data_IF_966810471256
#
_entry.id   IF_966810471256
#
_cell.length_a   1.000
_cell.length_b   1.000
_cell.length_c   1.000
_cell.angle_alpha   90.00
_cell.angle_beta   90.00
_cell.angle_gamma   90.00
#
_symmetry.space_group_name_H-M   'P 1'
#
loop_
_entity.id
_entity.type
_entity.pdbx_description
1 polymer ?
#
# COMPACT_ATOMS: atom_id res chain seq x y z
N UNK A 1 -4.63 -15.54 -14.96
CA UNK A 1 -4.60 -14.72 -14.18
C UNK A 1 -3.61 -14.31 -14.03
N UNK A 2 -2.66 -13.80 -14.21
CA UNK A 2 -1.08 -13.24 -13.84
C UNK A 2 -0.63 -12.80 -12.16
N UNK A 3 -1.54 -12.21 -11.92
CA UNK A 3 -1.81 -11.40 -10.63
C UNK A 3 -1.93 -12.05 -9.03
N UNK A 4 -2.89 -13.29 -9.35
CA UNK A 4 -3.07 -14.23 -8.31
C UNK A 4 -1.83 -15.09 -8.80
N UNK A 5 -1.25 -15.62 -9.68
CA UNK A 5 0.09 -16.30 -9.86
C UNK A 5 0.97 -15.83 -8.44
N UNK A 6 1.34 -14.38 -9.17
CA UNK A 6 2.46 -13.22 -8.59
C UNK A 6 2.36 -13.49 -6.69
N UNK A 7 0.98 -13.32 -6.67
CA UNK A 7 0.53 -12.70 -4.81
C UNK A 7 0.67 -14.07 -4.49
N UNK A 8 0.33 -15.69 -4.71
CA UNK A 8 0.73 -17.13 -4.12
C UNK A 8 1.73 -17.07 -4.19
N UNK A 9 3.05 -16.53 -5.06
CA UNK A 9 4.61 -16.79 -4.84
C UNK A 9 5.15 -15.91 -3.84
N UNK A 10 4.79 -14.88 -4.03
CA UNK A 10 5.32 -13.62 -3.17
C UNK A 10 4.14 -14.20 -1.64
N UNK A 11 3.65 -14.92 -1.16
CA UNK A 11 3.03 -15.23 -0.45
C UNK A 11 2.05 -14.52 0.38
N UNK A 12 1.57 -13.37 -0.79
CA UNK A 12 0.50 -12.25 -0.24
C UNK A 12 -0.87 -12.91 0.01
N UNK A 13 -1.14 -14.04 -0.52
CA UNK A 13 -2.76 -15.12 -0.36
C UNK A 13 -2.35 -16.30 -0.35
N UNK A 14 -2.64 -17.23 -0.14
CA UNK A 14 -2.96 -18.45 0.26
C UNK A 14 -4.47 -19.15 0.05
N UNK A 15 -4.31 -20.33 -0.63
CA UNK A 15 -5.32 -21.03 -1.34
C UNK A 15 -6.12 -21.58 0.41
N UNK A 16 -6.94 -21.34 0.47
CA UNK A 16 -8.02 -22.07 1.79
C UNK A 16 -8.55 -23.23 1.52
N UNK A 17 -8.04 -24.19 2.47
CA UNK A 17 -8.32 -25.60 2.58
C UNK A 17 -9.56 -25.75 1.91
N UNK A 18 -9.74 -27.18 1.47
CA UNK A 18 -11.24 -27.25 1.31
C UNK A 18 -12.08 -27.81 2.38
N UNK A 19 -11.36 -27.94 3.68
CA UNK A 19 -12.25 -28.42 4.93
C UNK A 19 -12.89 -27.10 4.96
N UNK A 20 -12.07 -26.04 5.15
CA UNK A 20 -12.31 -25.14 6.28
C UNK A 20 -13.46 -23.80 4.98
N UNK A 21 -13.07 -24.55 3.65
CA UNK A 21 -14.93 -23.90 2.66
C UNK A 21 -15.99 -23.63 3.30
N UNK A 22 -16.48 -24.54 4.18
CA UNK A 22 -17.75 -24.82 4.91
C UNK A 22 -17.60 -23.78 6.21
N UNK A 23 -16.75 -22.82 6.63
CA UNK A 23 -16.50 -22.24 7.90
C UNK A 23 -17.03 -20.70 7.40
N UNK A 24 -17.47 -20.59 8.53
CA UNK A 24 -17.82 -19.47 8.61
C UNK A 24 -17.05 -17.73 8.15
N UNK A 25 -17.52 -17.28 7.05
CA UNK A 25 -16.58 -16.26 6.56
C UNK A 25 -16.50 -15.79 5.99
N UNK A 26 -16.07 -14.25 6.05
CA UNK A 26 -16.83 -13.28 5.05
C UNK A 26 -16.03 -13.09 3.64
N UNK A 27 -16.92 -13.17 2.53
CA UNK A 27 -15.78 -13.13 1.23
C UNK A 27 -16.03 -11.17 0.39
N UNK A 28 -15.22 -11.52 0.45
CA UNK A 28 -14.86 -9.97 -0.77
C UNK A 28 -14.63 -10.30 -2.06
N UNK A 29 -15.80 -10.50 -3.10
CA UNK A 29 -15.76 -10.38 -4.59
C UNK A 29 -14.68 -9.97 -5.10
N UNK A 30 -14.02 -10.18 -6.23
CA UNK A 30 -13.20 -9.04 -6.88
C UNK A 30 -13.32 -9.14 -8.27
N UNK A 31 -13.21 -8.01 -9.12
CA UNK A 31 -12.85 -7.61 -10.53
C UNK A 31 -12.09 -7.23 -10.96
N UNK A 32 -11.56 -7.73 -12.00
CA UNK A 32 -10.48 -7.18 -12.88
C UNK A 32 -10.59 -5.81 -13.36
N UNK A 33 -9.65 -4.26 -13.19
CA UNK A 33 -10.02 -2.96 -13.70
C UNK A 33 -8.42 -2.80 -14.75
N UNK A 34 -8.81 -2.85 -15.98
CA UNK A 34 -8.18 -2.44 -16.86
C UNK A 34 -7.68 -1.35 -16.90
N UNK A 35 -6.01 -0.76 -16.78
CA UNK A 35 -6.04 0.15 -17.01
C UNK A 35 -5.10 0.53 -18.62
N UNK A 36 -5.46 0.54 -19.80
CA UNK A 36 -5.03 0.73 -21.07
C UNK A 36 -3.68 1.50 -21.44
N UNK A 37 -3.30 2.73 -20.87
CA UNK A 37 -2.74 3.58 -21.32
C UNK A 37 -1.75 3.42 -20.01
N UNK A 38 -1.06 2.19 -19.29
CA UNK A 38 -0.50 2.02 -18.20
C UNK A 38 0.52 0.90 -19.33
N UNK A 39 1.71 1.14 -19.43
CA UNK A 39 3.05 -0.44 -20.21
C UNK A 39 3.45 -0.66 -18.91
N UNK A 40 4.09 -1.83 -18.92
CA UNK A 40 2.93 -3.12 -19.56
C UNK A 40 1.22 -2.71 -18.76
N UNK A 41 0.15 -2.93 -19.22
CA UNK A 41 -1.20 -3.46 -18.69
C UNK A 41 -1.51 -3.77 -17.38
N UNK A 42 -1.31 -3.00 -16.30
CA UNK A 42 -1.53 -2.58 -15.10
C UNK A 42 -2.75 -3.75 -14.87
N UNK A 43 -3.23 -5.18 -14.59
CA UNK A 43 -4.23 -4.88 -13.78
C UNK A 43 -4.64 -5.12 -12.58
N UNK A 44 -5.37 -4.34 -11.91
CA UNK A 44 -5.87 -3.58 -10.62
C UNK A 44 -6.82 -4.83 -9.95
N UNK A 45 -7.04 -5.38 -9.20
CA UNK A 45 -8.16 -6.09 -8.39
C UNK A 45 -8.46 -5.03 -7.47
N UNK A 46 -10.12 -5.24 -8.01
CA UNK A 46 -10.51 -4.42 -6.89
C UNK A 46 -11.77 -5.05 -6.55
N UNK A 47 -11.65 -5.24 -5.24
CA UNK A 47 -13.07 -5.45 -4.31
C UNK A 47 -14.19 -5.11 -4.01
N UNK A 48 -15.38 -5.53 -4.51
CA UNK A 48 -16.55 -5.22 -4.93
C UNK A 48 -17.10 -5.85 -4.01
N UNK A 49 -17.35 -5.25 -2.47
CA UNK A 49 -18.55 -5.65 -1.18
C UNK A 49 -19.79 -6.06 -1.93
N UNK A 50 -20.74 -5.43 -2.96
CA UNK A 50 -21.83 -5.21 -3.45
C UNK A 50 -22.34 -6.16 -4.83
N UNK A 51 -21.15 -6.89 -4.77
CA UNK A 51 -21.42 -7.93 -5.86
C UNK A 51 -22.29 -8.85 -5.78
N UNK A 52 -23.12 -9.36 -6.72
CA UNK A 52 -24.13 -10.81 -6.79
C UNK A 52 -23.19 -11.66 -7.08
N UNK A 53 -23.17 -12.82 -6.31
CA UNK A 53 -22.40 -14.02 -6.55
C UNK A 53 -24.10 -14.91 -7.79
N UNK A 54 -23.07 -15.78 -8.84
CA UNK A 54 -24.09 -16.93 -9.40
C UNK A 54 -23.29 -18.59 -8.98
N UNK A 55 -24.23 -18.85 -8.66
CA UNK A 55 -24.29 -20.41 -8.41
C UNK A 55 -23.64 -21.55 -8.65
N UNK A 56 -23.12 -21.16 -10.33
CA UNK A 56 -22.99 -22.39 -10.56
C UNK A 56 -21.77 -22.53 -11.08
N UNK A 57 -20.76 -21.66 -10.70
CA UNK A 57 -19.54 -21.99 -10.80
C UNK A 57 -18.49 -22.56 -9.94
N UNK A 58 -17.08 -23.33 -9.99
CA UNK A 58 -16.68 -23.95 -9.12
C UNK A 58 -15.50 -22.08 -8.65
N UNK A 59 -15.92 -21.77 -7.50
CA UNK A 59 -14.86 -21.25 -7.00
C UNK A 59 -13.52 -21.64 -6.00
N UNK A 60 -12.38 -20.69 -7.00
CA UNK A 60 -11.36 -21.21 -6.27
C UNK A 60 -11.52 -19.96 -4.82
N UNK A 61 -11.52 -20.36 -3.33
CA UNK A 61 -11.04 -19.24 -2.35
C UNK A 61 -9.49 -19.34 -1.72
N UNK A 62 -9.35 -17.68 -1.83
CA UNK A 62 -8.19 -17.24 -1.50
C UNK A 62 -8.15 -16.47 -0.14
N UNK A 63 -7.35 -16.64 0.94
CA UNK A 63 -7.45 -15.80 1.94
C UNK A 63 -6.04 -14.66 1.74
N UNK A 64 -5.72 -13.33 2.07
CA UNK A 64 -4.89 -12.81 2.29
C UNK A 64 -3.97 -12.95 3.78
N UNK A 65 -2.57 -13.06 3.94
CA UNK A 65 -1.71 -13.07 4.89
C UNK A 65 -1.13 -11.92 5.58
N UNK A 66 -1.62 -10.96 4.71
CA UNK A 66 -1.51 -9.43 5.05
C UNK A 66 -2.59 -8.97 5.84
N UNK A 67 -2.44 -7.30 5.78
CA UNK A 67 -3.50 -6.55 6.00
C UNK A 67 -3.88 -5.86 4.63
N UNK A 68 -4.83 -6.33 3.75
CA UNK A 68 -5.38 -5.32 2.65
C UNK A 68 -5.69 -4.00 2.68
N UNK A 69 -5.24 -3.56 1.94
CA UNK A 69 -5.24 -2.17 1.05
C UNK A 69 -6.70 -2.03 1.03
N UNK A 70 -7.19 -1.00 1.35
CA UNK A 70 -9.06 -0.75 1.22
C UNK A 70 -9.85 -0.92 2.80
N UNK A 71 -9.38 -1.81 3.68
CA UNK A 71 -10.31 -1.85 4.47
C UNK A 71 -10.02 -0.62 5.66
N UNK A 72 -11.14 0.00 6.02
CA UNK A 72 -11.30 0.91 6.77
C UNK A 72 -10.56 0.86 7.83
N UNK A 73 -10.08 -0.03 8.77
CA UNK A 73 -9.01 -0.37 9.61
C UNK A 73 -7.59 -0.93 9.41
N UNK A 74 -7.17 -0.75 8.03
CA UNK A 74 -6.08 -0.92 7.78
C UNK A 74 -5.16 0.32 8.11
N UNK A 75 -5.62 1.63 7.43
CA UNK A 75 -5.16 2.71 7.82
C UNK A 75 -4.14 3.06 9.29
N UNK A 76 -5.46 2.79 10.46
CA UNK A 76 -5.29 2.58 11.75
C UNK A 76 -4.15 1.66 12.16
N UNK A 77 -4.15 0.48 11.17
CA UNK A 77 -2.91 -0.70 11.94
C UNK A 77 -1.74 -0.10 10.96
N UNK A 78 -1.72 0.33 9.86
CA UNK A 78 -0.45 0.78 9.58
C UNK A 78 -0.25 2.01 10.33
N UNK A 79 -1.02 3.32 10.82
CA UNK A 79 -0.51 4.40 11.76
C UNK A 79 0.20 3.54 12.90
N UNK A 80 -0.27 2.59 13.52
CA UNK A 80 0.14 1.77 14.70
C UNK A 80 1.54 1.12 14.01
N UNK A 81 1.61 0.77 13.19
CA UNK A 81 2.91 -0.31 12.79
C UNK A 81 3.94 1.24 12.50
N UNK A 82 3.66 1.56 12.01
CA UNK A 82 4.58 3.17 11.48
C UNK A 82 5.19 3.60 12.78
N UNK A 83 4.22 3.77 14.04
CA UNK A 83 4.84 4.25 15.05
C UNK A 83 5.54 3.58 15.86
N UNK A 84 5.64 1.78 15.98
CA UNK A 84 6.26 0.94 16.51
C UNK A 84 7.85 1.56 15.37
N UNK A 85 7.88 1.31 14.00
CA UNK A 85 8.95 1.13 13.46
C UNK A 85 9.55 2.58 13.73
N UNK A 86 8.87 3.69 13.54
CA UNK A 86 9.69 5.09 14.52
C UNK A 86 10.60 5.44 15.71
N UNK A 87 9.71 4.76 17.00
CA UNK A 87 9.87 4.57 18.32
C UNK A 87 11.66 4.20 18.61
N UNK A 88 12.22 3.41 17.91
CA UNK A 88 13.74 2.91 17.71
C UNK A 88 14.64 4.30 17.39
N UNK A 89 13.82 5.09 16.90
CA UNK A 89 14.58 6.30 16.16
C UNK A 89 14.56 7.44 16.92
N UNK A 90 15.91 8.12 16.81
CA UNK A 90 15.87 8.92 17.35
C UNK A 90 15.48 10.47 17.08
N UNK A 91 15.00 10.87 17.90
CA UNK A 91 13.82 12.14 17.60
C UNK A 91 14.29 13.32 17.14
N UNK A 92 16.03 13.50 17.54
CA UNK A 92 16.64 14.71 17.10
C UNK A 92 16.78 14.17 15.73
N UNK A 93 16.58 13.51 14.99
CA UNK A 93 16.45 13.35 13.59
C UNK A 93 15.39 14.16 12.92
N UNK A 94 16.05 14.76 12.17
CA UNK A 94 14.49 16.21 11.54
C UNK A 94 13.07 15.68 11.32
N UNK A 95 13.43 14.49 10.55
CA UNK A 95 11.93 14.33 9.89
C UNK A 95 11.38 13.32 10.65
N UNK A 96 11.47 12.45 11.91
CA UNK A 96 10.92 11.68 12.54
C UNK A 96 9.34 12.12 12.95
N UNK A 97 9.27 13.10 13.57
CA UNK A 97 8.32 13.38 13.91
C UNK A 97 6.91 14.32 12.83
N UNK A 98 7.73 14.60 11.99
CA UNK A 98 6.90 14.93 10.35
C UNK A 98 5.84 13.58 9.85
N UNK A 99 7.44 12.48 9.82
CA UNK A 99 6.80 11.37 9.24
C UNK A 99 5.61 10.48 9.62
N UNK A 100 5.71 10.66 11.23
CA UNK A 100 5.14 9.83 12.20
C UNK A 100 3.39 10.44 11.97
N UNK A 101 3.15 11.61 11.31
CA UNK A 101 2.28 12.70 10.99
C UNK A 101 1.52 12.85 9.73
N UNK A 102 2.59 12.21 8.89
CA UNK A 102 2.74 12.44 7.13
C UNK A 102 1.43 10.96 6.45
N UNK A 103 1.22 10.24 7.40
CA UNK A 103 0.42 9.02 6.70
C UNK A 103 -1.07 9.76 6.47
N UNK A 104 -1.35 9.75 5.01
CA UNK A 104 -3.32 9.57 5.11
C UNK A 104 -3.27 8.49 4.20
N UNK A 105 -4.32 6.99 4.91
CA UNK A 105 -4.41 6.13 4.53
C UNK A 105 -3.06 5.16 3.92
N UNK A 106 -2.99 5.21 2.70
CA UNK A 106 -1.49 4.32 2.26
C UNK A 106 -0.87 5.47 1.46
N UNK A 107 -1.08 6.84 1.80
CA UNK A 107 -0.17 7.89 1.39
C UNK A 107 0.77 8.30 2.01
N UNK A 108 2.15 8.90 1.98
CA UNK A 108 3.17 10.01 2.79
C UNK A 108 3.00 11.26 2.02
N UNK A 109 1.96 12.34 2.83
CA UNK A 109 2.23 13.80 2.37
C UNK A 109 2.88 14.51 3.36
N UNK A 110 3.76 15.26 2.88
CA UNK A 110 5.07 16.18 4.06
C UNK A 110 5.03 17.55 2.52
N UNK A 111 5.28 18.52 3.68
CA UNK A 111 5.57 19.99 3.33
C UNK A 111 7.51 19.84 3.75
N UNK A 112 8.06 21.10 2.63
CA UNK A 112 8.70 21.25 3.34
C UNK A 112 9.23 22.74 2.69
N UNK A 113 10.08 23.68 3.89
CA UNK A 113 9.83 25.10 3.48
C UNK A 113 10.84 25.27 2.54
N UNK A 114 12.10 24.98 1.75
CA UNK A 114 12.85 24.65 0.84
C UNK A 114 13.85 23.39 0.40
N UNK A 115 13.97 23.67 -0.97
CA UNK A 115 14.46 22.44 -1.70
C UNK A 115 15.35 21.55 -0.68
N UNK A 116 16.76 22.22 -0.59
CA UNK A 116 17.67 21.33 0.31
C UNK A 116 16.92 20.54 1.97
N UNK A 117 15.84 21.33 2.42
CA UNK A 117 15.19 20.75 3.26
C UNK A 117 14.05 19.37 2.58
N UNK A 118 13.46 19.64 1.06
CA UNK A 118 12.56 18.72 0.97
C UNK A 118 13.31 17.22 0.57
N UNK A 119 14.94 17.54 -0.05
CA UNK A 119 15.97 16.56 -0.23
C UNK A 119 16.47 15.77 0.70
N UNK A 120 16.29 16.25 1.99
CA UNK A 120 16.90 15.31 3.16
C UNK A 120 15.37 14.65 3.63
N UNK A 121 14.29 15.35 3.78
CA UNK A 121 13.29 14.72 4.04
C UNK A 121 12.85 13.42 3.28
N UNK A 122 12.74 13.65 2.18
CA UNK A 122 12.86 12.92 1.03
C UNK A 122 14.17 11.42 1.18
N UNK A 123 14.81 11.87 1.22
CA UNK A 123 15.90 10.61 1.93
C UNK A 123 16.05 9.98 2.57
N UNK A 124 16.33 10.85 3.62
CA UNK A 124 15.53 10.51 5.32
C UNK A 124 14.48 9.71 5.21
N UNK A 125 13.72 9.89 5.42
CA UNK A 125 11.68 8.82 5.35
C UNK A 125 11.97 8.15 4.53
N UNK A 126 12.91 8.10 3.36
CA UNK A 126 12.80 6.89 2.55
C UNK A 126 13.65 5.67 3.42
N UNK A 127 14.77 6.02 4.04
CA UNK A 127 15.82 5.75 4.16
C UNK A 127 15.13 4.37 5.75
N UNK A 128 14.28 5.31 6.39
CA UNK A 128 14.26 5.35 8.21
C UNK A 128 12.83 4.36 7.63
N UNK A 129 12.03 4.18 6.73
CA UNK A 129 11.02 2.81 6.16
C UNK A 129 11.69 1.99 5.24
N UNK A 130 12.74 2.21 4.47
CA UNK A 130 12.79 0.89 3.95
C UNK A 130 13.77 0.04 5.16
N UNK A 131 14.78 0.44 5.68
CA UNK A 131 15.26 -0.02 7.00
C UNK A 131 13.79 -0.97 8.08
N UNK A 132 12.74 -0.37 7.90
CA UNK A 132 11.82 -1.28 8.27
C UNK A 132 11.23 -2.00 6.86
N UNK A 133 11.46 -2.70 5.82
CA UNK A 133 10.86 -3.06 5.12
C UNK A 133 9.87 -2.38 4.56
N UNK A 134 9.38 -1.08 4.19
CA UNK A 134 8.50 -0.59 4.05
C UNK A 134 8.77 0.60 2.86
N UNK A 135 8.80 -0.05 0.99
CA UNK A 135 9.06 1.24 0.38
C UNK A 135 8.11 2.45 0.43
N UNK A 136 8.57 3.47 0.34
CA UNK A 136 8.07 4.77 -0.42
C UNK A 136 8.49 4.96 -1.58
N UNK A 137 7.48 4.82 -2.41
CA UNK A 137 7.50 5.12 -4.15
C UNK A 137 7.10 6.21 -4.65
N UNK A 138 7.40 6.53 -5.70
CA UNK A 138 6.61 7.68 -6.26
C UNK A 138 6.64 9.05 -6.00
N UNK A 139 7.73 9.25 -5.37
CA UNK A 139 7.72 10.64 -4.68
C UNK A 139 7.71 11.50 -5.64
N UNK A 140 6.83 12.85 -5.86
CA UNK A 140 6.64 13.88 -6.55
C UNK A 140 6.42 15.21 -5.49
N UNK A 141 6.80 16.45 -5.95
CA UNK A 141 6.87 17.42 -5.33
C UNK A 141 6.37 18.45 -5.89
N UNK A 142 5.26 19.50 -5.91
CA UNK A 142 4.91 20.71 -6.82
C UNK A 142 3.94 21.96 -5.77
N UNK A 143 4.19 22.75 -6.09
CA UNK A 143 3.24 23.93 -4.94
C UNK A 143 1.99 23.68 -5.28
N UNK A 144 1.20 23.62 -4.21
CA UNK A 144 -0.49 23.70 -4.19
C UNK A 144 -1.05 24.61 -4.87
N UNK A 145 -1.89 23.39 -5.52
CA UNK A 145 -2.59 23.83 -6.95
C UNK A 145 -2.07 23.38 -8.36
N UNK A 146 -0.36 22.87 -8.68
CA UNK A 146 0.38 23.14 -9.84
C UNK A 146 0.28 21.77 -9.96
N UNK A 147 0.63 21.28 -11.31
CA UNK A 147 1.05 19.83 -11.59
C UNK A 147 2.76 19.57 -10.55
N UNK A 148 2.16 18.75 -10.00
CA UNK A 148 3.44 17.55 -9.23
C UNK A 148 4.43 17.24 -10.04
N UNK A 149 5.93 17.32 -10.05
CA UNK A 149 7.23 16.66 -10.44
C UNK A 149 7.36 15.69 -10.09
N UNK A 150 8.00 14.88 -10.51
CA UNK A 150 8.62 13.16 -10.18
C UNK A 150 9.87 13.78 -9.42
N UNK A 151 10.13 13.63 -8.10
CA UNK A 151 11.59 14.12 -7.55
C UNK A 151 12.70 12.72 -7.79
N UNK A 152 12.14 11.99 -8.37
CA UNK A 152 13.53 9.89 -7.93
C UNK A 152 13.91 10.47 -10.02
N UNK A 153 13.84 11.63 -11.30
CA UNK A 153 14.51 11.62 -12.05
C UNK A 153 15.95 12.08 -11.97
N UNK A 154 16.21 12.57 -10.30
CA UNK A 154 17.72 13.07 -10.60
C UNK A 154 18.37 12.48 -8.91
N UNK A 155 17.85 11.14 -8.29
CA UNK A 155 18.79 10.40 -7.52
C UNK A 155 19.04 9.06 -8.11
#
# INVERSE_FOLDING_TARGET
MIVFKEWLEEGVIEMVPEHELNSKGHYLPHHPVFKPNSVPTKIRLVFNASCKWERDNVVKVFRHTSVVFGVRSSSFLLGAVILVHLSPVPTEQAYVVKLSKSFYIDNCVMSADNETELVDLVKCSTKILTDAKMDLRMWTSGPAGEEMRSILSRV
#
